data_IF_274501042506
#
_entry.id   IF_274501042506
#
_cell.length_a   1.000
_cell.length_b   1.000
_cell.length_c   1.000
_cell.angle_alpha   90.00
_cell.angle_beta   90.00
_cell.angle_gamma   90.00
#
_symmetry.space_group_name_H-M   'P 1'
#
loop_
_entity.id
_entity.type
_entity.pdbx_description
1 polymer ?
#
# COMPACT_ATOMS: atom_id res chain seq x y z
N UNK A 1 -3.89 15.33 23.07
CA UNK A 1 -4.38 14.99 21.61
C UNK A 1 -3.87 13.89 21.40
N UNK A 2 -5.42 12.79 21.54
CA UNK A 2 -5.00 11.46 21.26
C UNK A 2 -5.44 11.74 19.65
N UNK A 3 -4.20 11.24 18.98
CA UNK A 3 -4.53 10.98 17.43
C UNK A 3 -5.13 10.38 17.25
N UNK A 4 -6.41 10.21 16.89
CA UNK A 4 -7.15 8.63 16.29
C UNK A 4 -6.48 7.74 15.49
N UNK A 5 -6.36 6.82 15.96
CA UNK A 5 -5.90 5.62 14.94
C UNK A 5 -6.83 5.99 13.51
N UNK A 6 -5.68 7.09 12.95
CA UNK A 6 -6.02 6.76 11.28
C UNK A 6 -6.26 5.79 10.63
N UNK A 7 -7.16 5.27 9.69
CA UNK A 7 -7.19 3.61 9.17
C UNK A 7 -5.75 3.50 8.45
N UNK A 8 -5.57 2.43 8.78
CA UNK A 8 -4.65 1.67 8.26
C UNK A 8 -4.89 1.26 6.47
N UNK A 9 -6.42 1.44 6.27
CA UNK A 9 -6.85 1.34 5.07
C UNK A 9 -7.77 2.71 4.59
N UNK A 10 -7.80 3.11 3.37
CA UNK A 10 -8.25 4.08 2.90
C UNK A 10 -8.66 3.89 1.80
N UNK A 11 -9.65 3.96 0.78
CA UNK A 11 -10.74 3.87 -0.83
C UNK A 11 -10.78 5.40 -0.89
N UNK A 12 -10.04 5.84 -1.83
CA UNK A 12 -10.36 7.33 -2.62
C UNK A 12 -11.40 7.56 -3.30
N UNK A 13 -11.65 8.59 -3.97
CA UNK A 13 -13.19 8.61 -4.61
C UNK A 13 -12.70 8.11 -6.20
N UNK A 14 -11.27 8.28 -6.48
CA UNK A 14 -10.85 8.01 -7.76
C UNK A 14 -10.49 6.35 -7.83
N UNK A 15 -10.87 5.39 -7.02
CA UNK A 15 -11.16 4.12 -6.75
C UNK A 15 -9.42 3.71 -6.49
N UNK A 16 -8.60 4.62 -6.20
CA UNK A 16 -7.03 4.13 -5.38
C UNK A 16 -7.84 3.73 -4.25
N UNK A 17 -6.36 3.18 -3.40
CA UNK A 17 -6.29 2.74 -2.00
C UNK A 17 -4.99 3.38 -1.24
N UNK A 18 -5.16 3.90 -0.39
CA UNK A 18 -3.93 4.53 0.49
C UNK A 18 -4.07 3.44 1.51
N UNK A 19 -3.03 2.96 1.82
CA UNK A 19 -2.64 1.91 3.04
C UNK A 19 -1.28 2.27 3.61
N UNK A 20 -1.58 2.33 4.99
CA UNK A 20 -0.19 2.72 6.13
C UNK A 20 -0.06 1.85 6.85
N UNK A 21 1.64 1.72 7.30
CA UNK A 21 1.59 0.75 7.91
C UNK A 21 2.75 1.83 8.98
N UNK A 22 2.83 1.43 10.74
CA UNK A 22 3.20 2.35 11.93
C UNK A 22 2.64 3.36 12.81
N UNK A 23 2.67 3.57 13.82
CA UNK A 23 2.34 5.09 14.54
C UNK A 23 3.02 6.27 14.30
N UNK A 24 2.50 6.97 14.26
CA UNK A 24 2.95 8.61 14.13
C UNK A 24 3.68 8.95 15.58
N UNK A 25 3.51 8.07 16.49
CA UNK A 25 3.91 8.82 17.99
C UNK A 25 5.19 8.88 18.37
N UNK A 26 6.29 8.16 18.06
CA UNK A 26 7.69 8.54 18.74
C UNK A 26 8.39 7.91 17.84
N UNK A 27 8.84 8.98 17.20
CA UNK A 27 10.11 9.04 15.91
C UNK A 27 10.27 7.76 15.44
N UNK A 28 8.77 7.11 14.85
CA UNK A 28 8.74 5.61 13.95
C UNK A 28 8.59 5.93 12.66
N UNK A 29 8.23 7.10 12.13
CA UNK A 29 7.14 7.41 10.96
C UNK A 29 6.40 6.67 10.51
N UNK A 30 5.61 7.02 9.61
CA UNK A 30 4.71 6.30 8.69
C UNK A 30 5.16 5.89 7.61
N UNK A 31 4.95 4.45 7.14
CA UNK A 31 4.83 4.05 5.35
C UNK A 31 3.71 4.34 4.63
N UNK A 32 3.28 4.80 4.05
CA UNK A 32 2.44 4.95 3.28
C UNK A 32 2.15 5.07 1.84
N UNK A 33 1.56 3.72 1.02
CA UNK A 33 1.11 3.59 -0.14
C UNK A 33 0.13 3.66 -1.07
N UNK A 34 -0.25 4.60 -2.02
CA UNK A 34 -1.19 4.72 -2.85
C UNK A 34 -0.84 3.33 -4.08
N UNK A 35 -1.37 2.64 -3.86
CA UNK A 35 -2.03 1.58 -4.99
C UNK A 35 -3.51 1.46 -5.87
N UNK A 36 -3.42 0.30 -7.09
CA UNK A 36 -5.04 0.44 -7.63
C UNK A 36 -5.11 -0.94 -7.61
N UNK A 37 -5.55 -1.62 -7.14
CA UNK A 37 -5.87 -3.10 -6.81
C UNK A 37 -7.78 -3.54 -8.25
N UNK A 38 -7.02 -4.48 -9.11
CA UNK A 38 -8.11 -4.95 -9.83
C UNK A 38 -8.38 -6.02 -10.41
N UNK A 39 -9.20 -6.94 -9.88
CA UNK A 39 -9.33 -8.23 -10.69
C UNK A 39 -9.18 -8.43 -11.43
N UNK A 40 -8.32 -9.86 -11.76
CA UNK A 40 -8.76 -10.09 -13.27
C UNK A 40 -9.12 -11.59 -13.78
N UNK A 41 -9.33 -12.55 -14.42
CA UNK A 41 -9.27 -13.49 -14.95
C UNK A 41 -8.49 -14.93 -14.80
N UNK A 42 -6.84 -14.05 -14.79
CA UNK A 42 -5.72 -14.74 -14.60
C UNK A 42 -5.77 -15.47 -12.98
N UNK A 43 -5.20 -16.81 -12.60
CA UNK A 43 -4.91 -17.10 -11.69
C UNK A 43 -3.62 -15.98 -11.11
N UNK A 44 -3.54 -16.02 -9.31
CA UNK A 44 -2.28 -15.11 -9.02
C UNK A 44 -2.54 -13.78 -8.75
N UNK A 45 -1.90 -12.99 -8.62
CA UNK A 45 -1.18 -11.41 -8.35
C UNK A 45 -0.09 -11.24 -9.09
N UNK A 46 -0.37 -9.69 -10.34
CA UNK A 46 0.57 -9.49 -10.69
C UNK A 46 1.01 -8.03 -10.36
N UNK A 47 1.94 -7.60 -10.29
CA UNK A 47 2.43 -6.56 -9.93
C UNK A 47 3.17 -5.47 -11.08
N UNK A 48 2.57 -4.04 -10.91
CA UNK A 48 3.12 -2.86 -11.66
C UNK A 48 3.25 -1.47 -10.70
N UNK A 49 4.14 -0.93 -11.47
CA UNK A 49 4.68 0.61 -10.99
C UNK A 49 4.70 1.43 -11.92
N UNK A 50 3.53 2.93 -11.24
CA UNK A 50 2.98 3.56 -12.58
C UNK A 50 4.29 4.96 -12.50
N UNK A 51 4.47 5.44 -13.50
CA UNK A 51 4.55 6.43 -13.02
C UNK A 51 4.20 7.30 -13.17
N UNK A 52 4.17 8.61 -11.82
CA UNK A 52 2.55 9.48 -12.12
C UNK A 52 3.55 10.30 -10.75
N UNK A 53 2.89 12.03 -11.47
CA UNK A 53 3.86 12.91 -10.79
C UNK A 53 3.22 13.10 -9.69
N UNK A 54 3.97 13.37 -8.47
CA UNK A 54 3.53 13.21 -7.38
C UNK A 54 3.53 14.48 -6.76
N UNK A 55 2.44 15.36 -6.44
CA UNK A 55 2.27 16.22 -5.93
C UNK A 55 1.66 16.23 -4.16
N UNK A 56 2.67 16.32 -3.41
CA UNK A 56 3.13 16.06 -2.00
C UNK A 56 3.70 17.24 -1.28
N UNK A 57 2.76 17.80 -0.81
CA UNK A 57 3.35 18.67 0.45
C UNK A 57 3.07 18.42 1.88
N UNK A 58 4.03 17.77 2.48
CA UNK A 58 4.08 17.19 3.75
C UNK A 58 5.55 16.37 4.24
N UNK A 59 5.46 15.81 5.51
CA UNK A 59 7.01 15.48 6.03
C UNK A 59 7.04 13.76 5.59
N UNK A 60 7.94 13.91 4.70
CA UNK A 60 8.70 12.90 4.06
C UNK A 60 8.70 12.56 2.50
N UNK A 61 9.12 12.47 1.88
CA UNK A 61 8.78 12.89 -0.07
C UNK A 61 8.24 11.86 -0.25
N UNK A 62 6.80 12.28 -1.05
CA UNK A 62 6.23 11.60 -1.75
C UNK A 62 6.96 11.57 -2.55
N UNK A 63 7.35 10.14 -3.04
CA UNK A 63 7.87 9.74 -4.05
C UNK A 63 7.41 8.58 -5.05
N UNK A 64 7.41 8.63 -6.51
CA UNK A 64 6.51 7.99 -7.81
C UNK A 64 7.24 6.37 -7.26
N UNK A 65 6.08 5.58 -8.05
CA UNK A 65 6.87 3.79 -7.35
C UNK A 65 7.97 3.37 -7.95
N UNK A 66 8.16 4.51 -9.54
CA UNK A 66 9.61 4.13 -10.36
C UNK A 66 10.59 4.68 -9.30
N UNK A 67 10.25 5.95 -8.67
CA UNK A 67 11.68 6.84 -7.90
C UNK A 67 11.75 5.56 -6.60
N UNK A 68 10.87 5.10 -6.13
CA UNK A 68 11.15 4.65 -4.96
C UNK A 68 12.14 3.37 -4.81
N UNK A 69 12.88 3.33 -4.22
CA UNK A 69 14.11 2.56 -3.68
C UNK A 69 13.49 1.28 -3.72
N UNK A 70 14.24 0.44 -4.82
CA UNK A 70 13.58 -1.21 -4.81
C UNK A 70 13.77 -2.25 -3.82
N UNK A 71 14.15 -2.20 -3.11
CA UNK A 71 14.07 -2.66 -1.49
C UNK A 71 12.84 -2.33 -1.37
N UNK A 72 11.99 -1.11 -0.88
CA UNK A 72 11.03 -1.17 -0.59
C UNK A 72 10.06 -1.19 -1.22
N UNK A 73 9.89 -0.93 -2.54
CA UNK A 73 9.30 -1.42 -3.36
C UNK A 73 8.84 -3.14 -3.24
N UNK A 74 10.40 -3.70 -3.77
CA UNK A 74 10.10 -5.21 -3.39
C UNK A 74 9.48 -5.95 -1.56
N UNK A 75 9.63 -5.03 -0.81
CA UNK A 75 8.93 -4.94 0.09
C UNK A 75 7.70 -5.00 0.34
N UNK A 76 6.96 -4.03 -0.67
CA UNK A 76 5.67 -3.71 -0.82
C UNK A 76 4.83 -5.35 -0.84
N UNK A 77 5.68 -5.70 -2.49
CA UNK A 77 5.07 -6.55 -3.54
C UNK A 77 5.34 -7.90 -2.68
N UNK A 78 6.17 -8.06 -1.83
CA UNK A 78 5.69 -9.37 -1.01
C UNK A 78 4.94 -8.87 -0.15
N UNK A 79 4.64 -8.43 0.91
CA UNK A 79 3.62 -8.16 1.97
C UNK A 79 2.45 -8.10 0.85
N UNK A 80 1.87 -7.67 0.17
CA UNK A 80 0.90 -8.03 -0.96
C UNK A 80 0.80 -9.46 -0.74
N UNK A 81 1.64 -10.19 -2.34
CA UNK A 81 2.09 -11.60 -2.33
C UNK A 81 1.37 -12.35 -1.07
N UNK A 82 2.10 -12.37 0.11
CA UNK A 82 1.93 -13.17 0.82
C UNK A 82 -0.05 -13.40 1.56
N UNK A 83 -0.17 -11.59 1.74
CA UNK A 83 -1.74 -11.39 2.10
C UNK A 83 -2.53 -12.22 0.67
N UNK A 84 -2.62 -11.55 -0.30
CA UNK A 84 -3.07 -12.90 -1.13
C UNK A 84 -2.72 -14.59 -1.14
N UNK A 85 -1.46 -14.91 -0.65
CA UNK A 85 -1.77 -16.11 -0.33
C UNK A 85 -2.41 -17.13 0.73
N UNK A 86 -2.35 -15.99 1.63
CA UNK A 86 -3.31 -16.21 2.68
C UNK A 86 -4.85 -15.82 2.51
N UNK A 87 -5.21 -15.55 1.23
CA UNK A 87 -6.76 -15.19 1.29
C UNK A 87 -7.47 -16.00 0.79
N UNK A 88 -8.38 -16.27 0.07
CA UNK A 88 -9.66 -17.06 -0.27
C UNK A 88 -10.09 -16.87 -1.24
N UNK A 89 -9.29 -15.89 -1.89
CA UNK A 89 -9.69 -15.34 -3.41
C UNK A 89 -9.49 -16.73 -4.10
N UNK A 90 -10.47 -16.69 -4.86
CA UNK A 90 -10.73 -17.42 -6.29
C UNK A 90 -9.75 -16.69 -7.65
N UNK A 91 -10.55 -15.59 -7.87
CA UNK A 91 -9.72 -14.71 -8.47
C UNK A 91 -8.47 -14.26 -8.55
N UNK A 92 -7.41 -14.13 -9.81
CA UNK A 92 -6.36 -13.12 -9.54
C UNK A 92 -6.82 -11.48 -9.46
N UNK A 93 -5.52 -11.29 -9.39
CA UNK A 93 -5.65 -9.53 -8.96
C UNK A 93 -4.38 -8.91 -9.84
N UNK A 94 -4.61 -7.75 -10.15
CA UNK A 94 -3.45 -6.72 -10.62
C UNK A 94 -3.28 -5.75 -9.21
N UNK A 95 -2.35 -5.31 -9.31
CA UNK A 95 -1.94 -4.84 -8.05
C UNK A 95 -0.58 -3.63 -8.61
N UNK A 96 -1.15 -2.70 -8.23
CA UNK A 96 -0.58 -1.62 -9.61
C UNK A 96 -0.04 -0.40 -8.41
N UNK A 97 1.58 -0.54 -8.03
CA UNK A 97 1.90 0.72 -6.85
C UNK A 97 2.11 2.12 -7.95
N UNK A 98 1.55 2.56 -7.63
CA UNK A 98 1.35 4.12 -7.64
C UNK A 98 2.60 5.56 -7.10
N UNK A 99 2.61 5.33 -5.51
CA UNK A 99 3.66 6.32 -5.12
C UNK A 99 3.37 6.06 -3.74
N UNK A 100 4.45 6.17 -2.97
CA UNK A 100 4.81 5.96 -1.51
C UNK A 100 5.59 7.38 -1.13
N UNK A 101 4.90 7.59 0.41
CA UNK A 101 5.62 8.07 1.45
C UNK A 101 6.71 7.57 1.95
N UNK A 102 8.26 8.08 1.24
CA UNK A 102 9.26 7.89 2.11
C UNK A 102 10.03 8.60 2.73
N UNK A 103 10.22 8.37 4.13
CA UNK A 103 10.93 8.91 5.36
C UNK A 103 12.10 8.73 5.21
N UNK A 104 13.03 9.40 5.09
CA UNK A 104 14.52 9.33 5.08
C UNK A 104 14.79 8.63 6.04
N UNK A 105 15.02 8.62 7.33
CA UNK A 105 15.55 8.64 8.18
C UNK A 105 14.67 6.75 9.16
N UNK A 106 13.13 7.05 8.50
CA UNK A 106 12.62 6.08 9.50
C UNK A 106 11.95 5.05 8.38
N UNK A 107 11.80 5.25 7.25
CA UNK A 107 11.49 4.30 5.79
C UNK A 107 12.38 2.96 6.09
N UNK A 108 11.84 1.60 6.63
CA UNK A 108 12.07 0.48 6.91
C UNK A 108 11.36 -0.92 5.78
N UNK A 109 12.45 -1.67 5.28
CA UNK A 109 11.36 -2.69 4.12
C UNK A 109 10.22 -3.07 5.26
N UNK A 110 10.37 -3.48 6.61
CA UNK A 110 8.93 -4.17 7.26
C UNK A 110 7.93 -3.05 7.50
N UNK A 111 8.08 -2.11 7.51
CA UNK A 111 6.85 -0.97 7.57
C UNK A 111 5.74 -1.43 5.99
N UNK A 112 6.72 -1.25 4.76
CA UNK A 112 6.13 -1.27 3.19
C UNK A 112 5.71 -2.75 3.09
N UNK A 113 6.67 -3.57 3.69
CA UNK A 113 5.81 -5.05 3.75
C UNK A 113 4.20 -5.12 4.59
N UNK A 114 4.15 -4.39 5.45
CA UNK A 114 2.95 -4.03 6.02
C UNK A 114 1.88 -3.47 5.76
N UNK A 115 2.43 -2.72 4.86
CA UNK A 115 1.78 -1.37 4.07
C UNK A 115 0.87 -1.97 2.37
N UNK A 116 1.31 -3.01 2.01
CA UNK A 116 1.42 -3.76 0.88
C UNK A 116 0.15 -4.72 1.79
N UNK A 117 0.38 -5.67 2.77
CA UNK A 117 -0.22 -6.62 2.99
C UNK A 117 -1.48 -6.02 3.57
N UNK A 118 -2.04 -4.35 4.13
CA UNK A 118 -2.88 -3.57 4.67
C UNK A 118 -3.63 -3.76 3.46
N UNK A 119 -2.88 -3.22 2.21
CA UNK A 119 -3.75 -2.50 0.91
C UNK A 119 -4.44 -3.89 0.46
N UNK A 120 -4.03 -5.28 0.01
CA UNK A 120 -4.69 -6.64 0.07
C UNK A 120 -6.31 -6.56 1.02
N UNK A 121 -5.50 -6.56 2.10
CA UNK A 121 -6.78 -7.10 3.51
C UNK A 121 -7.78 -6.05 3.44
N UNK A 122 -7.40 -4.91 3.25
CA UNK A 122 -8.58 -3.89 3.30
C UNK A 122 -9.37 -4.26 2.34
N UNK A 123 -8.70 -4.32 1.08
CA UNK A 123 -9.33 -4.31 -0.09
C UNK A 123 -10.48 -5.64 -0.06
N UNK A 124 -9.83 -7.10 -0.25
CA UNK A 124 -10.72 -7.81 0.59
C UNK A 124 -11.98 -7.44 0.93
N UNK A 125 -11.78 -6.77 2.70
CA UNK A 125 -12.81 -6.88 3.57
C UNK A 125 -13.65 -5.90 3.18
N UNK A 126 -12.96 -4.65 2.13
CA UNK A 126 -14.36 -3.99 1.29
C UNK A 126 -14.92 -4.24 0.33
N UNK A 127 -14.65 -5.31 -0.38
CA UNK A 127 -15.61 -5.73 -1.34
C UNK A 127 -16.45 -6.99 -0.55
N UNK A 128 -16.26 -7.38 0.22
CA UNK A 128 -16.82 -8.65 1.01
C UNK A 128 -18.13 -7.52 1.97
N UNK A 129 -17.75 -6.69 2.34
CA UNK A 129 -18.86 -5.71 2.84
C UNK A 129 -19.87 -5.36 2.12
N UNK A 130 -19.43 -4.65 0.89
CA UNK A 130 -20.08 -4.48 -0.12
C UNK A 130 -20.99 -5.42 -1.31
N UNK A 131 -21.27 -6.66 -0.93
CA UNK A 131 -21.80 -7.70 -1.49
C UNK A 131 -23.15 -7.91 -0.72
#
# INVERSE_FOLDING_TARGET
MTFGSKKRFKLEEDGTIVARAGTQSNCGGIAAIRVRITPVTKAGIEFFSLEEECNGEGFGLMVPATAMPAVYKAAVFRGAQQAYDESDLSEGIEFVLIDALVHPVDANERKFMEAGSSAIIGWIKHRSDNQ
#
